data_IF_996099821991
#
_entry.id   IF_996099821991
#
_cell.length_a   1.000
_cell.length_b   1.000
_cell.length_c   1.000
_cell.angle_alpha   90.00
_cell.angle_beta   90.00
_cell.angle_gamma   90.00
#
_symmetry.space_group_name_H-M   'P 1'
#
loop_
_entity.id
_entity.type
_entity.pdbx_description
1 polymer ?
#
# COMPACT_ATOMS: atom_id res chain seq x y z
N UNK A 1 -7.14 -18.05 5.67
CA UNK A 1 -6.03 -17.27 5.08
C UNK A 1 -7.32 -16.27 3.94
N UNK A 2 -7.05 -14.79 4.65
CA UNK A 2 -7.82 -13.99 3.96
C UNK A 2 -7.18 -13.05 2.80
N UNK A 3 -5.74 -13.10 3.13
CA UNK A 3 -4.90 -12.24 2.01
C UNK A 3 -4.78 -13.00 0.72
N UNK A 4 -5.03 -12.69 -0.74
CA UNK A 4 -5.22 -13.43 -1.73
C UNK A 4 -3.51 -14.13 -1.72
N UNK A 5 -3.71 -15.00 -2.53
CA UNK A 5 -2.07 -15.56 -2.67
C UNK A 5 -1.31 -14.79 -3.63
N UNK A 6 -1.97 -14.42 -4.26
CA UNK A 6 -2.02 -13.63 -6.05
C UNK A 6 -1.12 -12.16 -5.20
N UNK A 7 -2.13 -11.63 -4.08
CA UNK A 7 -1.39 -10.35 -3.51
C UNK A 7 0.13 -10.31 -3.05
N UNK A 8 0.11 -11.59 -2.32
CA UNK A 8 1.37 -12.27 -1.31
C UNK A 8 2.87 -12.54 -2.77
N UNK A 9 2.21 -13.24 -3.51
CA UNK A 9 3.00 -12.88 -4.81
C UNK A 9 3.30 -12.03 -5.38
N UNK A 10 2.57 -11.13 -5.32
CA UNK A 10 2.95 -9.53 -5.74
C UNK A 10 4.37 -8.57 -4.64
N UNK A 11 3.88 -9.22 -3.87
CA UNK A 11 4.65 -8.40 -2.73
C UNK A 11 5.84 -8.74 -2.69
N UNK A 12 6.20 -10.40 -2.95
CA UNK A 12 7.32 -11.04 -3.55
C UNK A 12 8.37 -10.55 -4.34
N UNK A 13 7.85 -10.44 -5.69
CA UNK A 13 7.95 -10.26 -6.88
C UNK A 13 8.36 -8.82 -7.00
N UNK A 14 7.37 -7.58 -6.68
CA UNK A 14 7.45 -6.34 -6.60
C UNK A 14 7.39 -5.37 -5.68
N UNK A 15 7.29 -6.06 -4.65
CA UNK A 15 7.42 -5.10 -3.89
C UNK A 15 9.18 -4.85 -2.71
N UNK A 16 8.89 -3.60 -2.24
CA UNK A 16 10.30 -3.00 -1.52
C UNK A 16 9.72 -3.65 0.07
N UNK A 17 10.44 -4.57 0.20
CA UNK A 17 10.64 -4.70 1.95
C UNK A 17 10.58 -3.30 2.91
N UNK A 18 10.24 -3.15 3.52
CA UNK A 18 10.35 -1.75 4.53
C UNK A 18 10.77 -2.49 5.82
N UNK A 19 11.47 -3.52 6.27
CA UNK A 19 11.62 -4.45 7.32
C UNK A 19 13.03 -3.74 7.81
N UNK A 20 13.86 -3.46 7.15
CA UNK A 20 15.30 -2.73 7.83
C UNK A 20 14.85 -1.46 8.01
N UNK A 21 13.91 -1.04 7.62
CA UNK A 21 13.41 0.55 7.93
C UNK A 21 12.42 0.79 8.62
N UNK A 22 11.60 0.46 8.85
CA UNK A 22 10.55 0.26 9.85
C UNK A 22 9.71 -0.81 10.49
N UNK A 23 10.68 -1.63 10.73
CA UNK A 23 10.58 -3.37 10.81
C UNK A 23 9.53 -3.94 10.32
N UNK A 24 8.72 -3.37 9.29
CA UNK A 24 7.43 -4.28 8.83
C UNK A 24 7.06 -3.09 7.46
N UNK A 25 6.52 -3.92 6.77
CA UNK A 25 5.60 -3.40 5.77
C UNK A 25 6.52 -3.86 4.19
N UNK A 26 5.27 -3.28 3.18
CA UNK A 26 6.02 -3.35 2.04
C UNK A 26 5.69 -1.79 0.84
N UNK A 27 6.57 -1.93 0.04
CA UNK A 27 5.92 -0.61 -0.71
C UNK A 27 6.38 -0.92 -2.19
N UNK A 28 5.33 -0.68 -2.93
CA UNK A 28 5.16 -0.95 -4.36
C UNK A 28 5.12 0.98 -5.12
N UNK A 29 5.85 0.12 -6.49
CA UNK A 29 5.94 1.48 -7.40
C UNK A 29 4.67 1.56 -7.82
N UNK A 30 3.57 2.73 -8.46
CA UNK A 30 2.69 3.10 -8.93
C UNK A 30 1.64 1.83 -9.71
N UNK A 31 1.89 1.13 -10.86
CA UNK A 31 1.84 0.44 -11.31
C UNK A 31 1.46 -0.97 -10.47
N UNK A 32 2.53 -1.63 -9.96
CA UNK A 32 2.28 -2.43 -9.01
C UNK A 32 1.22 -2.25 -8.23
N UNK A 33 1.38 -1.50 -7.23
CA UNK A 33 0.44 -1.37 -5.91
C UNK A 33 -0.88 -1.37 -6.83
N UNK A 34 -1.46 -0.86 -7.98
CA UNK A 34 -2.26 -0.74 -8.35
C UNK A 34 -2.94 -1.91 -8.87
N UNK A 35 -1.80 -3.02 -9.05
CA UNK A 35 -1.67 -4.42 -9.81
C UNK A 35 -2.29 -4.70 -8.23
N UNK A 36 -1.47 -4.49 -7.03
CA UNK A 36 -1.63 -5.75 -5.88
C UNK A 36 -3.47 -5.10 -5.48
N UNK A 37 -3.49 -4.09 -5.65
CA UNK A 37 -4.86 -3.64 -5.42
C UNK A 37 -6.34 -4.37 -6.40
N UNK A 38 -5.97 -4.64 -7.14
CA UNK A 38 -6.75 -5.62 -8.30
C UNK A 38 -7.15 -6.66 -7.24
N UNK A 39 -5.94 -7.35 -6.56
CA UNK A 39 -5.68 -9.05 -6.51
C UNK A 39 -6.32 -8.93 -5.21
N UNK A 40 -6.81 -7.46 -4.61
CA UNK A 40 -7.54 -7.68 -3.38
C UNK A 40 -9.19 -7.25 -3.68
N UNK A 41 -9.78 -7.44 -4.84
CA UNK A 41 -11.05 -7.08 -5.41
C UNK A 41 -11.72 -8.76 -4.91
N UNK A 42 -12.72 -8.38 -4.09
CA UNK A 42 -13.53 -9.56 -3.59
C UNK A 42 -13.20 -10.39 -2.45
N UNK A 43 -12.19 -9.97 -2.05
CA UNK A 43 -11.51 -10.55 -1.00
C UNK A 43 -12.31 -9.98 0.16
N UNK A 44 -12.03 -10.36 1.53
CA UNK A 44 -12.22 -9.57 2.64
C UNK A 44 -11.12 -8.73 3.29
N UNK A 45 -10.23 -8.72 2.30
CA UNK A 45 -8.88 -7.42 2.81
C UNK A 45 -9.36 -5.62 3.14
N UNK A 46 -9.43 -5.85 4.06
CA UNK A 46 -9.76 -3.99 3.80
C UNK A 46 -8.21 -3.27 3.78
N UNK A 47 -8.33 -1.98 2.76
CA UNK A 47 -7.47 -1.09 2.92
C UNK A 47 -7.66 0.04 3.55
N UNK A 48 -6.67 -0.07 4.53
CA UNK A 48 -7.09 1.24 5.30
C UNK A 48 -6.38 2.36 5.22
N UNK A 49 -5.65 2.18 4.44
CA UNK A 49 -5.35 3.24 3.78
C UNK A 49 -3.71 3.28 3.72
N UNK A 50 -2.78 4.26 3.71
CA UNK A 50 -0.99 3.94 3.08
C UNK A 50 -0.14 5.20 3.22
N UNK A 51 0.97 5.16 3.24
CA UNK A 51 2.11 5.99 3.51
C UNK A 51 2.89 5.87 1.85
N UNK A 52 3.31 7.57 1.13
CA UNK A 52 3.46 7.52 0.31
C UNK A 52 5.58 7.85 0.76
N UNK A 53 6.11 7.27 -0.17
CA UNK A 53 7.50 7.06 0.36
C UNK A 53 8.32 7.48 -0.79
N UNK A 54 9.41 7.96 -0.92
CA UNK A 54 10.25 8.90 -1.84
C UNK A 54 11.94 7.79 -1.50
N UNK A 55 12.33 7.86 -3.21
CA UNK A 55 13.77 7.02 -2.92
C UNK A 55 14.37 8.45 -3.33
N UNK A 56 15.90 8.27 -2.89
CA UNK A 56 16.50 9.77 -3.46
C UNK A 56 16.58 9.48 -5.00
N UNK A 57 17.19 10.32 -5.43
CA UNK A 57 17.55 10.47 -7.46
C UNK A 57 18.64 9.28 -7.59
N UNK A 58 18.02 8.84 -8.79
CA UNK A 58 19.13 8.07 -9.54
C UNK A 58 20.60 8.61 -9.90
N UNK A 59 20.35 10.09 -9.41
CA UNK A 59 21.72 10.39 -10.40
C UNK A 59 23.10 10.53 -9.13
N UNK A 60 22.65 9.41 -7.96
CA UNK A 60 24.06 9.39 -7.17
C UNK A 60 24.29 7.94 -7.58
N UNK A 61 24.93 7.45 -7.87
CA UNK A 61 25.49 6.55 -8.25
C UNK A 61 26.03 5.41 -7.43
N UNK A 62 26.94 6.20 -6.43
CA UNK A 62 27.37 5.75 -5.31
C UNK A 62 26.28 5.25 -4.13
N UNK A 63 25.11 5.88 -4.09
CA UNK A 63 24.14 5.61 -3.50
C UNK A 63 23.16 4.45 -3.34
N UNK A 64 23.48 3.57 -4.31
CA UNK A 64 22.51 2.43 -4.61
C UNK A 64 22.33 1.12 -3.75
N UNK A 65 23.31 0.78 -2.64
CA UNK A 65 23.25 0.06 -1.57
C UNK A 65 22.49 1.05 -0.40
N UNK A 66 22.48 2.67 -0.26
CA UNK A 66 21.71 3.11 0.68
C UNK A 66 20.22 4.34 0.04
N UNK A 67 20.28 3.54 -1.12
CA UNK A 67 18.61 4.09 -1.28
C UNK A 67 17.35 3.67 -0.64
N UNK A 68 17.30 4.17 0.58
CA UNK A 68 16.57 4.13 1.75
C UNK A 68 15.24 4.72 1.43
N UNK A 69 14.16 3.86 0.82
CA UNK A 69 12.50 4.91 0.92
C UNK A 69 12.50 5.97 2.19
N UNK A 70 12.15 7.18 2.11
CA UNK A 70 11.96 8.04 2.82
C UNK A 70 10.55 8.49 2.99
N UNK A 71 9.92 8.68 3.85
CA UNK A 71 8.90 8.98 4.33
C UNK A 71 8.61 10.30 3.71
N UNK A 72 7.59 10.73 2.83
CA UNK A 72 7.52 12.13 2.29
C UNK A 72 6.16 12.90 3.67
N UNK A 73 5.61 11.91 4.06
CA UNK A 73 4.56 12.68 5.37
C UNK A 73 3.49 12.93 4.55
N UNK A 74 3.48 11.78 3.61
CA UNK A 74 1.99 12.16 3.02
C UNK A 74 1.03 10.60 2.97
N UNK A 75 0.03 10.79 3.41
CA UNK A 75 -0.38 9.08 3.77
C UNK A 75 -2.07 9.46 3.67
N UNK A 76 -2.71 8.68 3.08
CA UNK A 76 -4.14 8.76 3.29
C UNK A 76 -5.15 7.55 4.31
N UNK A 77 -6.46 7.78 4.20
CA UNK A 77 -6.93 7.41 5.39
C UNK A 77 -8.24 6.80 4.73
N UNK A 78 -8.72 5.42 5.45
CA UNK A 78 -10.20 5.26 4.58
C UNK A 78 -10.51 4.95 5.77
N UNK A 79 -11.77 5.57 6.61
CA UNK A 79 -12.15 5.35 8.31
C UNK A 79 -13.84 4.41 7.29
N UNK A 80 -14.40 3.83 8.07
CA UNK A 80 -15.36 2.91 8.20
C UNK A 80 -16.58 4.01 8.72
N UNK A 81 -17.40 4.46 8.14
CA UNK A 81 -18.80 4.98 8.20
C UNK A 81 -19.54 4.56 9.45
N UNK A 82 -20.12 5.32 9.96
CA UNK A 82 -21.38 4.66 11.05
C UNK A 82 -22.46 3.95 9.84
N UNK A 83 -22.41 2.63 10.48
CA UNK A 83 -23.75 2.16 9.61
C UNK A 83 -23.42 1.59 8.07
N UNK A 84 -22.14 1.87 8.08
CA UNK A 84 -21.06 1.06 6.69
C UNK A 84 -21.22 0.03 6.27
N UNK A 85 -21.61 -1.10 5.60
CA UNK A 85 -21.74 -2.15 5.35
C UNK A 85 -20.62 -2.83 5.50
N UNK A 86 -19.99 -4.05 5.73
CA UNK A 86 -18.15 -4.37 5.24
C UNK A 86 -18.10 -4.58 4.18
N UNK A 87 -18.90 -5.34 3.09
CA UNK A 87 -18.62 -5.23 1.90
C UNK A 87 -18.77 -3.39 1.20
N UNK A 88 -19.14 -2.80 1.55
CA UNK A 88 -19.02 -1.41 0.85
C UNK A 88 -17.60 -0.71 1.21
N UNK A 89 -17.48 -0.77 2.70
CA UNK A 89 -16.11 -0.67 3.09
C UNK A 89 -15.14 -1.03 2.57
N UNK A 90 -14.84 -2.60 2.37
CA UNK A 90 -13.64 -2.76 1.62
C UNK A 90 -13.82 -2.37 0.12
N UNK A 91 -14.88 -2.53 -0.16
CA UNK A 91 -15.06 -1.81 -2.09
C UNK A 91 -14.36 -0.33 -1.91
N UNK A 92 -14.99 0.47 -0.96
CA UNK A 92 -14.76 1.64 -0.86
C UNK A 92 -13.21 2.08 -0.89
N UNK A 93 -12.40 1.18 0.27
CA UNK A 93 -10.93 1.53 0.62
C UNK A 93 -10.13 1.32 -0.45
N UNK A 94 -10.46 0.16 -1.36
CA UNK A 94 -9.89 0.15 -2.57
C UNK A 94 -10.02 1.32 -3.70
N UNK A 95 -11.24 1.48 -3.45
CA UNK A 95 -11.49 2.42 -4.62
C UNK A 95 -10.59 3.51 -4.41
N UNK A 96 -10.94 4.03 -2.65
CA UNK A 96 -10.27 5.00 -2.41
C UNK A 96 -8.70 5.51 -2.72
N UNK A 97 -8.20 4.01 -2.10
CA UNK A 97 -6.35 4.14 -2.34
C UNK A 97 -6.32 4.18 -3.96
N UNK A 98 -7.22 3.48 -5.17
CA UNK A 98 -6.58 4.02 -6.39
C UNK A 98 -7.29 5.16 -7.15
N UNK A 99 -7.84 6.01 -6.24
CA UNK A 99 -8.15 7.37 -6.62
C UNK A 99 -7.15 7.71 -6.29
N UNK A 100 -6.51 7.79 -5.14
CA UNK A 100 -5.47 8.80 -4.70
C UNK A 100 -3.80 8.32 -5.04
N UNK A 101 -3.61 7.22 -5.57
CA UNK A 101 -2.67 6.79 -5.68
C UNK A 101 -2.32 6.87 -7.58
N UNK A 102 -3.89 7.10 -8.29
CA UNK A 102 -3.57 7.67 -9.49
C UNK A 102 -3.34 9.68 -9.74
N UNK A 103 -4.13 9.54 -8.64
CA UNK A 103 -3.72 11.47 -8.44
C UNK A 103 -2.54 11.90 -7.78
N UNK A 104 -2.04 11.31 -7.47
CA UNK A 104 -0.38 11.35 -6.42
C UNK A 104 0.48 12.38 -7.88
N UNK A 105 0.97 12.98 -7.96
CA UNK A 105 2.01 13.51 -8.46
C UNK A 105 3.39 12.82 -8.12
N UNK A 106 3.57 11.84 -9.23
CA UNK A 106 4.55 10.55 -9.47
C UNK A 106 5.15 10.58 -11.16
N UNK A 107 6.46 10.84 -10.80
CA UNK A 107 6.89 10.64 -12.71
C UNK A 107 7.15 9.74 -12.89
N UNK A 108 7.08 8.36 -12.41
CA UNK A 108 6.74 6.80 -12.80
C UNK A 108 7.96 6.65 -13.27
N UNK A 109 8.90 7.22 -12.56
CA UNK A 109 10.79 6.35 -12.50
C UNK A 109 10.84 5.58 -11.30
N UNK A 110 10.20 5.12 -10.69
CA UNK A 110 9.97 4.00 -9.36
C UNK A 110 10.75 4.85 -8.06
N UNK A 111 11.06 6.28 -8.43
CA UNK A 111 11.27 7.03 -6.91
C UNK A 111 10.09 7.72 -6.33
N UNK A 112 8.83 7.15 -6.34
CA UNK A 112 7.65 6.93 -5.58
C UNK A 112 7.71 5.75 -5.10
N UNK A 113 6.94 5.60 -4.26
CA UNK A 113 6.50 4.12 -3.77
C UNK A 113 5.11 4.19 -2.75
N UNK A 114 4.53 3.06 -2.79
CA UNK A 114 3.54 3.52 -1.83
C UNK A 114 3.29 1.82 -1.13
N UNK A 115 2.71 2.77 0.45
CA UNK A 115 3.17 1.04 1.14
C UNK A 115 1.60 1.33 1.71
N UNK A 116 0.76 0.23 1.15
CA UNK A 116 -0.60 -0.09 1.93
C UNK A 116 -0.86 -0.42 3.46
N UNK A 117 -1.46 -0.12 4.17
CA UNK A 117 -2.09 -0.53 5.36
C UNK A 117 -3.13 -1.12 4.90
N UNK A 118 -3.65 -2.54 5.31
CA UNK A 118 -4.44 -3.66 5.11
C UNK A 118 -4.83 -4.60 6.08
N UNK A 119 -5.91 -4.37 6.42
CA UNK A 119 -6.51 -5.79 7.77
C UNK A 119 -7.21 -6.48 6.94
N UNK A 120 -7.02 -7.34 7.90
CA UNK A 120 -7.54 -8.93 7.62
C UNK A 120 -8.67 -8.91 8.45
N UNK A 121 -10.00 -8.30 8.28
CA UNK A 121 -11.12 -8.09 8.95
C UNK A 121 -12.14 -9.59 9.55
N UNK A 122 -12.47 -9.77 10.33
CA UNK A 122 -12.97 -10.98 10.69
C UNK A 122 -12.25 -12.27 11.74
N UNK A 123 -10.84 -11.92 11.43
CA UNK A 123 -9.77 -12.61 12.31
C UNK A 123 -10.09 -11.61 14.13
N UNK A 124 -11.23 -12.18 14.36
CA UNK A 124 -11.33 -11.08 15.88
C UNK A 124 -10.37 -9.84 15.80
N UNK A 125 -9.84 -9.46 14.40
CA UNK A 125 -9.23 -7.92 15.23
C UNK A 125 -10.79 -6.75 15.21
N UNK A 126 -10.39 -6.67 16.22
CA UNK A 126 -10.65 -5.46 16.52
C UNK A 126 -10.12 -4.58 15.84
N UNK A 127 -10.25 -4.11 14.64
CA UNK A 127 -9.39 -3.05 14.29
C UNK A 127 -9.64 -2.11 14.48
N UNK A 128 -8.74 -1.57 15.83
CA UNK A 128 -9.06 -0.26 16.29
C UNK A 128 -8.39 0.76 15.36
N UNK A 129 -8.79 1.28 14.85
CA UNK A 129 -8.21 2.50 14.03
C UNK A 129 -8.74 3.57 13.64
#
# INVERSE_FOLDING_TARGET
MLIPDAYRRLEKEKGRSLRDIYCAGVAFARKDILEALECLKGSQVVVLGGDVLKIASRTQPDSFWYRKPEPTHDSWYVNRRPGEDLKDYIERGIAEAERYIRSYPDPEDGTILYSPVISELGVGSTARY
#
